data_IF_129520562676
#
_entry.id   IF_129520562676
#
_cell.length_a   1.000
_cell.length_b   1.000
_cell.length_c   1.000
_cell.angle_alpha   90.00
_cell.angle_beta   90.00
_cell.angle_gamma   90.00
#
_symmetry.space_group_name_H-M   'P 1'
#
loop_
_entity.id
_entity.type
_entity.pdbx_description
1 polymer ?
#
# COMPACT_ATOMS: atom_id res chain seq x y z
N UNK A 1 13.66 -1.87 -6.00
CA UNK A 1 13.09 -1.01 -7.66
C UNK A 1 12.94 -1.64 -8.60
N UNK A 2 12.16 -0.93 -9.06
CA UNK A 2 10.88 -1.40 -10.33
C UNK A 2 10.58 -0.58 -11.02
N UNK A 3 10.16 -1.10 -12.12
CA UNK A 3 9.58 0.15 -13.71
C UNK A 3 8.42 -0.48 -13.94
N UNK A 4 7.35 0.09 -14.37
CA UNK A 4 6.27 -0.40 -15.34
C UNK A 4 5.99 0.68 -16.27
N UNK A 5 5.71 0.09 -17.48
CA UNK A 5 5.19 1.20 -18.95
C UNK A 5 3.60 0.63 -18.12
N UNK A 6 2.92 2.39 -18.46
CA UNK A 6 1.42 2.00 -18.26
C UNK A 6 0.81 1.84 -19.13
N UNK A 7 0.21 1.08 -20.19
CA UNK A 7 -0.67 0.62 -21.41
C UNK A 7 -1.72 1.16 -21.40
N UNK A 8 -2.60 1.15 -20.16
CA UNK A 8 -3.71 1.36 -19.88
C UNK A 8 -4.32 2.92 -20.54
N UNK A 9 -3.64 4.20 -20.73
CA UNK A 9 -3.58 5.39 -20.98
C UNK A 9 -2.88 5.61 -22.60
N UNK A 10 -2.59 4.30 -23.26
CA UNK A 10 -1.93 4.83 -24.28
C UNK A 10 -2.87 4.20 -25.64
N UNK A 11 -3.60 5.09 -26.83
CA UNK A 11 -4.50 5.16 -27.39
C UNK A 11 -3.43 4.14 -29.01
N UNK A 12 -3.69 3.22 -28.72
CA UNK A 12 -3.21 1.73 -29.55
C UNK A 12 -3.31 2.33 -31.00
N UNK A 13 -3.96 3.07 -31.61
CA UNK A 13 -4.03 4.18 -32.81
C UNK A 13 -3.15 4.93 -33.50
N UNK A 14 -2.02 5.52 -32.18
CA UNK A 14 -1.46 6.64 -32.79
C UNK A 14 -0.44 6.13 -33.43
N UNK A 15 -0.17 6.83 -34.85
CA UNK A 15 1.00 6.69 -35.95
C UNK A 15 1.96 7.68 -35.36
N UNK A 16 2.40 8.01 -34.49
CA UNK A 16 3.87 8.64 -33.90
C UNK A 16 3.93 8.54 -32.70
N UNK A 17 5.33 8.68 -32.54
CA UNK A 17 5.95 7.74 -30.86
C UNK A 17 5.40 9.18 -30.33
N UNK A 18 4.37 8.98 -29.09
CA UNK A 18 3.82 10.59 -28.15
C UNK A 18 4.54 9.58 -26.61
N UNK A 19 4.22 10.77 -25.95
CA UNK A 19 4.65 10.69 -24.39
C UNK A 19 4.25 9.22 -23.70
N UNK A 20 5.23 8.81 -23.40
CA UNK A 20 4.97 7.12 -23.14
C UNK A 20 5.18 7.81 -21.44
N UNK A 21 4.05 7.09 -20.76
CA UNK A 21 4.21 7.05 -19.46
C UNK A 21 4.46 5.70 -18.07
N UNK A 22 5.11 6.01 -17.65
CA UNK A 22 5.99 5.18 -16.55
C UNK A 22 5.45 4.94 -14.82
N UNK A 23 5.65 3.82 -14.53
CA UNK A 23 5.51 4.39 -13.06
C UNK A 23 6.51 3.48 -12.35
N UNK A 24 7.36 4.26 -11.35
CA UNK A 24 8.58 3.75 -11.03
C UNK A 24 8.63 4.06 -9.73
N UNK A 25 9.15 2.94 -9.06
CA UNK A 25 9.53 2.95 -7.31
C UNK A 25 11.04 2.23 -6.96
N UNK A 26 10.90 2.53 -5.89
CA UNK A 26 12.19 2.06 -4.96
C UNK A 26 11.23 1.89 -3.35
N UNK A 27 11.77 0.66 -2.54
CA UNK A 27 11.32 -0.10 -1.30
C UNK A 27 11.91 -1.04 -0.87
N UNK A 28 11.78 -1.47 0.16
CA UNK A 28 11.73 -2.66 1.04
C UNK A 28 10.96 -4.23 0.28
N UNK A 29 11.78 -4.56 0.43
CA UNK A 29 11.21 -6.29 -0.18
C UNK A 29 11.54 -7.29 1.26
N UNK A 30 10.59 -7.57 1.89
CA UNK A 30 10.44 -8.79 2.89
C UNK A 30 10.63 -10.05 2.33
N UNK A 31 12.01 -10.78 2.65
CA UNK A 31 12.52 -11.69 2.08
C UNK A 31 11.66 -13.41 1.98
N UNK A 32 10.58 -13.23 2.70
CA UNK A 32 10.11 -14.59 3.26
C UNK A 32 8.67 -14.36 2.27
N UNK A 33 7.72 -13.42 1.76
CA UNK A 33 7.20 -13.77 0.68
C UNK A 33 7.53 -12.44 -0.41
N UNK A 34 8.54 -12.20 -0.58
CA UNK A 34 8.82 -10.99 -1.80
C UNK A 34 7.71 -9.97 -1.44
N UNK A 35 6.90 -9.89 -0.73
CA UNK A 35 6.18 -8.21 -0.19
C UNK A 35 6.84 -7.24 -0.54
N UNK A 36 6.25 -6.56 -0.98
CA UNK A 36 6.98 -5.04 -0.88
C UNK A 36 6.51 -3.94 -0.10
N UNK A 37 7.30 -3.16 0.58
CA UNK A 37 6.98 -2.38 1.26
C UNK A 37 7.32 -0.92 0.58
N UNK A 38 5.95 -0.04 0.01
CA UNK A 38 6.29 0.73 -0.82
C UNK A 38 5.43 2.23 0.01
N UNK A 39 6.04 3.23 0.47
CA UNK A 39 5.70 4.61 0.56
C UNK A 39 5.33 5.32 -0.56
N UNK A 40 4.62 6.10 -0.38
CA UNK A 40 4.54 7.62 -1.39
C UNK A 40 5.85 8.28 -1.94
N UNK A 41 6.90 8.24 -0.75
CA UNK A 41 8.29 8.99 -0.90
C UNK A 41 8.97 8.12 -2.14
N UNK A 42 8.85 6.81 -2.18
CA UNK A 42 9.12 5.44 -2.42
C UNK A 42 8.52 5.56 -4.26
N UNK A 43 7.60 5.85 -4.74
CA UNK A 43 6.74 6.13 -6.03
C UNK A 43 6.48 6.85 -6.69
N UNK A 44 6.56 6.93 -7.85
CA UNK A 44 6.53 8.12 -8.70
C UNK A 44 5.47 7.39 -9.75
N UNK A 45 4.33 7.46 -9.64
CA UNK A 45 2.97 7.11 -10.62
C UNK A 45 3.04 8.09 -11.69
N UNK A 46 2.68 7.35 -12.77
CA UNK A 46 2.32 7.93 -14.80
C UNK A 46 2.92 9.01 -14.91
N UNK A 47 4.51 8.71 -14.88
CA UNK A 47 5.45 9.53 -15.04
C UNK A 47 5.57 9.85 -16.71
N UNK A 48 4.56 11.21 -17.07
CA UNK A 48 4.69 10.89 -18.61
C UNK A 48 6.79 11.56 -19.01
N UNK A 49 6.81 10.57 -19.99
CA UNK A 49 8.16 11.03 -20.64
C UNK A 49 8.20 10.90 -21.95
N UNK A 50 9.00 11.84 -22.25
CA UNK A 50 9.26 12.27 -24.19
C UNK A 50 10.49 11.22 -24.70
N UNK A 51 11.56 11.05 -24.07
CA UNK A 51 12.64 10.47 -24.16
C UNK A 51 13.32 9.82 -23.04
N UNK A 52 14.52 8.88 -23.23
CA UNK A 52 15.24 7.95 -22.37
C UNK A 52 15.80 9.16 -21.28
N UNK A 53 16.53 9.94 -21.44
CA UNK A 53 17.34 11.06 -20.61
C UNK A 53 16.21 11.82 -19.63
N UNK A 54 15.01 12.06 -20.15
CA UNK A 54 13.82 12.13 -19.02
C UNK A 54 13.66 11.48 -18.19
N UNK A 55 13.25 9.65 -18.44
CA UNK A 55 13.26 9.08 -17.54
C UNK A 55 14.22 8.62 -16.51
N UNK A 56 15.40 8.76 -17.11
CA UNK A 56 16.37 8.70 -16.51
C UNK A 56 16.47 9.80 -14.90
N UNK A 57 16.72 10.45 -15.46
CA UNK A 57 16.48 12.01 -14.80
C UNK A 57 15.96 11.93 -13.68
N UNK A 58 14.36 11.59 -13.85
CA UNK A 58 12.91 11.80 -13.18
C UNK A 58 13.57 10.06 -12.08
N UNK A 59 13.85 9.10 -12.37
CA UNK A 59 14.54 7.74 -11.80
C UNK A 59 15.54 7.81 -10.50
N UNK A 60 16.59 9.23 -11.08
CA UNK A 60 17.55 9.39 -10.35
C UNK A 60 17.06 10.51 -9.40
N UNK A 61 16.00 11.47 -9.21
CA UNK A 61 15.57 11.68 -8.40
C UNK A 61 14.69 11.41 -7.32
N UNK A 62 14.09 10.39 -7.70
CA UNK A 62 13.37 9.27 -7.14
C UNK A 62 14.21 8.53 -6.14
N UNK A 63 15.44 7.75 -7.09
CA UNK A 63 16.32 7.52 -5.80
C UNK A 63 17.32 8.14 -4.71
N UNK A 64 17.61 9.63 -5.02
CA UNK A 64 18.22 10.57 -4.14
C UNK A 64 17.28 11.12 -3.40
N UNK A 65 16.03 11.18 -3.39
CA UNK A 65 15.36 11.60 -2.72
C UNK A 65 14.74 10.70 -1.38
N UNK A 66 14.84 9.43 -2.08
CA UNK A 66 14.43 7.85 -0.76
C UNK A 66 15.27 8.13 -0.10
N UNK A 67 14.72 7.99 1.71
CA UNK A 67 15.13 7.79 2.71
C UNK A 67 15.13 6.42 3.28
N UNK A 68 16.58 5.85 2.91
CA UNK A 68 16.18 3.96 3.44
C UNK A 68 16.21 4.13 4.93
N UNK A 69 16.84 4.74 5.95
CA UNK A 69 16.71 4.96 7.03
C UNK A 69 14.95 5.42 7.57
N UNK A 70 14.55 6.21 7.61
CA UNK A 70 13.67 6.76 7.50
C UNK A 70 12.51 5.62 7.37
N UNK A 71 12.33 4.41 6.10
CA UNK A 71 11.12 3.86 5.96
C UNK A 71 11.43 2.69 7.00
N UNK A 72 12.91 2.03 7.34
CA UNK A 72 13.52 1.29 8.26
C UNK A 72 12.82 1.87 9.37
N UNK A 73 12.90 2.92 10.13
CA UNK A 73 12.37 3.60 10.98
C UNK A 73 10.59 3.04 11.44
N UNK A 74 10.21 3.56 10.32
CA UNK A 74 8.67 3.18 10.17
C UNK A 74 8.42 1.87 9.84
N UNK A 75 8.95 0.91 9.61
CA UNK A 75 8.94 -1.08 9.14
C UNK A 75 8.90 -0.76 11.47
N UNK A 76 10.06 -0.57 11.83
CA UNK A 76 10.16 -1.02 13.41
C UNK A 76 9.16 -0.14 14.36
N UNK A 77 8.59 0.42 13.63
CA UNK A 77 7.61 1.39 14.35
C UNK A 77 6.25 0.23 14.05
N UNK A 78 5.90 -0.40 12.93
CA UNK A 78 4.81 -0.48 12.89
C UNK A 78 4.87 -2.46 13.32
N UNK A 79 6.40 -2.39 13.67
CA UNK A 79 6.54 -4.05 14.03
C UNK A 79 6.44 -4.01 16.21
N UNK A 80 6.14 -2.65 16.32
CA UNK A 80 6.43 -2.45 17.83
C UNK A 80 4.62 -2.05 18.30
N UNK A 81 3.91 -2.01 17.83
CA UNK A 81 2.58 -1.77 17.56
C UNK A 81 1.30 -2.82 17.32
N UNK A 82 0.55 -3.42 17.88
CA UNK A 82 0.19 -4.08 17.62
C UNK A 82 -1.45 -4.00 17.85
N UNK A 83 -2.80 -4.95 17.02
CA UNK A 83 -3.88 -5.28 17.40
C UNK A 83 -4.39 -6.06 17.81
N UNK A 84 -5.34 -6.32 18.78
CA UNK A 84 -5.49 -7.04 19.56
C UNK A 84 -6.75 -7.68 18.33
N UNK A 85 -6.95 -8.91 18.85
CA UNK A 85 -8.06 -10.11 17.47
C UNK A 85 -9.59 -8.65 17.60
N UNK A 86 -10.14 -8.07 18.95
CA UNK A 86 -11.20 -7.33 18.80
C UNK A 86 -10.80 -5.94 17.51
N UNK A 87 -9.54 -5.63 17.67
CA UNK A 87 -9.57 -4.02 17.30
C UNK A 87 -9.00 -5.14 15.35
N UNK A 88 -8.57 -5.87 15.36
CA UNK A 88 -8.61 -6.29 14.18
C UNK A 88 -10.15 -6.51 13.27
N UNK A 89 -10.66 -6.91 14.13
CA UNK A 89 -12.56 -7.39 13.29
C UNK A 89 -12.82 -6.52 13.06
N UNK A 90 -12.89 -5.22 14.02
CA UNK A 90 -13.60 -4.07 13.95
C UNK A 90 -12.82 -3.15 12.50
N UNK A 91 -11.50 -3.35 12.37
CA UNK A 91 -10.48 -2.98 11.06
C UNK A 91 -11.48 -3.74 9.78
N UNK A 92 -11.40 -4.55 9.73
CA UNK A 92 -11.65 -5.65 8.60
C UNK A 92 -13.52 -5.31 8.25
N UNK A 93 -14.29 -4.89 9.85
CA UNK A 93 -15.44 -4.73 9.22
C UNK A 93 -15.92 -3.14 8.53
N UNK A 94 -15.37 -1.83 9.38
CA UNK A 94 -14.92 -0.86 8.76
C UNK A 94 -14.83 -0.82 7.13
N UNK A 95 -13.25 -1.74 6.85
CA UNK A 95 -13.10 -1.92 5.57
C UNK A 95 -14.04 -2.34 4.66
N UNK A 96 -14.99 -3.45 5.08
CA UNK A 96 -16.19 -3.88 4.45
C UNK A 96 -16.77 -2.81 4.21
N UNK A 97 -17.40 -2.26 5.45
CA UNK A 97 -18.72 -0.79 4.46
C UNK A 97 -17.95 0.06 4.30
N UNK A 98 -16.73 0.36 4.25
CA UNK A 98 -16.02 1.66 3.19
C UNK A 98 -16.44 1.29 1.71
N UNK A 99 -16.59 -0.01 1.32
CA UNK A 99 -17.05 0.22 -0.21
C UNK A 99 -18.50 0.33 -0.22
N UNK A 100 -19.56 -0.04 0.92
CA UNK A 100 -21.16 0.22 0.75
C UNK A 100 -21.10 1.65 0.99
N UNK A 101 -20.33 2.67 1.24
CA UNK A 101 -20.12 4.28 1.52
C UNK A 101 -21.10 5.29 0.81
N UNK A 102 -22.10 5.81 0.61
CA UNK A 102 -22.54 7.08 -0.11
C UNK A 102 -20.99 7.56 -0.17
N UNK A 103 -20.99 8.17 -1.70
CA UNK A 103 -19.82 8.63 -2.67
C UNK A 103 -18.67 9.77 -1.52
N UNK A 104 -20.13 10.65 -1.33
CA UNK A 104 -20.08 12.05 -0.54
C UNK A 104 -18.94 11.50 0.70
N UNK A 105 -19.57 10.89 1.76
CA UNK A 105 -19.32 10.24 2.59
C UNK A 105 -17.38 9.77 3.08
N UNK A 106 -17.73 8.45 1.42
CA UNK A 106 -16.20 7.91 1.28
C UNK A 106 -15.20 9.02 1.38
N UNK A 107 -15.46 10.21 0.50
CA UNK A 107 -14.49 11.50 0.36
C UNK A 107 -13.87 12.39 1.73
N UNK A 108 -14.45 12.00 2.87
CA UNK A 108 -14.25 12.51 3.55
C UNK A 108 -13.56 11.16 4.90
N UNK A 109 -13.08 9.98 4.46
CA UNK A 109 -12.44 8.86 4.83
C UNK A 109 -11.43 8.84 4.28
N UNK A 110 -10.13 8.39 4.87
CA UNK A 110 -8.86 8.16 4.27
C UNK A 110 -9.18 7.41 3.26
N UNK A 111 -8.61 7.21 1.92
CA UNK A 111 -8.80 6.23 0.93
C UNK A 111 -8.33 4.69 1.00
N UNK A 112 -9.35 3.76 0.88
CA UNK A 112 -9.25 2.91 0.84
C UNK A 112 -9.23 1.72 -0.47
N UNK A 113 -8.06 1.12 -0.73
CA UNK A 113 -7.76 0.84 -2.55
C UNK A 113 -8.13 -0.75 -2.34
N UNK A 114 -8.24 -1.05 -1.05
CA UNK A 114 -8.19 -2.90 -0.96
C UNK A 114 -9.38 -3.46 -1.33
N UNK A 115 -9.87 -4.23 -2.32
CA UNK A 115 -11.19 -4.60 -2.20
C UNK A 115 -11.78 -5.38 -1.41
N UNK A 116 -13.04 -5.96 -0.86
CA UNK A 116 -13.87 -7.05 -0.62
C UNK A 116 -13.10 -8.42 -1.18
N UNK A 117 -12.55 -8.37 -2.02
CA UNK A 117 -12.31 -10.44 -1.90
C UNK A 117 -10.83 -10.26 -1.49
N UNK A 118 -10.60 -9.38 -1.52
CA UNK A 118 -8.79 -8.73 -0.44
C UNK A 118 -8.59 -8.63 0.98
N UNK A 119 -10.11 -7.98 0.78
CA UNK A 119 -10.37 -7.90 3.03
C UNK A 119 -10.86 -9.98 3.20
N UNK A 120 -11.41 -10.14 2.46
CA UNK A 120 -11.43 -11.72 2.69
C UNK A 120 -10.18 -12.60 2.48
N UNK A 121 -9.42 -12.38 1.85
CA UNK A 121 -8.22 -12.85 1.83
C UNK A 121 -7.17 -12.69 2.97
N UNK A 122 -7.31 -11.27 3.70
CA UNK A 122 -6.60 -11.16 4.77
C UNK A 122 -6.93 -11.34 6.45
N UNK A 123 -8.45 -11.65 6.37
CA UNK A 123 -9.21 -12.36 7.62
C UNK A 123 -8.86 -13.88 7.41
N UNK A 124 -8.67 -14.39 5.87
CA UNK A 124 -8.79 -16.08 6.29
C UNK A 124 -6.70 -15.89 7.05
N UNK A 125 -5.95 -15.30 5.99
CA UNK A 125 -4.68 -15.04 6.31
C UNK A 125 -4.22 -14.89 7.32
N UNK A 126 -5.42 -14.34 8.36
CA UNK A 126 -5.39 -13.51 9.56
C UNK A 126 -5.00 -15.01 10.61
N UNK A 127 -5.82 -15.92 10.45
CA UNK A 127 -5.64 -16.78 11.13
C UNK A 127 -4.82 -18.61 10.70
N UNK A 128 -4.90 -18.56 9.32
CA UNK A 128 -4.13 -19.54 8.70
C UNK A 128 -2.66 -19.23 8.12
N UNK A 129 -2.39 -17.67 8.36
CA UNK A 129 -0.86 -17.69 7.89
C UNK A 129 0.11 -17.62 8.62
N UNK A 130 1.16 -18.67 8.67
CA UNK A 130 2.14 -18.83 9.91
C UNK A 130 2.93 -18.01 9.97
N UNK A 131 3.23 -17.11 8.54
CA UNK A 131 4.28 -16.16 8.95
C UNK A 131 3.84 -15.08 9.26
N UNK A 132 2.66 -14.23 9.25
CA UNK A 132 2.30 -13.11 9.52
C UNK A 132 0.49 -13.44 10.04
N UNK A 133 -0.06 -14.41 10.06
CA UNK A 133 -1.08 -14.74 10.99
C UNK A 133 -0.57 -13.69 12.85
N UNK A 134 -2.29 -14.19 13.50
CA UNK A 134 -2.47 -13.71 14.81
C UNK A 134 -1.13 -14.95 15.31
N UNK A 135 -0.54 -13.68 16.33
CA UNK A 135 0.19 -14.54 17.50
C UNK A 135 0.02 -14.13 19.29
N UNK A 136 -0.13 -15.04 20.18
CA UNK A 136 -0.93 -15.15 21.17
C UNK A 136 -1.83 -13.65 21.17
N UNK A 137 -3.19 -13.63 20.18
CA UNK A 137 -4.60 -13.27 20.41
C UNK A 137 -4.50 -11.72 19.56
N UNK A 138 -3.20 -11.43 19.03
CA UNK A 138 -2.23 -10.33 18.48
C UNK A 138 -1.96 -10.23 17.13
N UNK A 139 -1.78 -9.31 16.40
CA UNK A 139 -0.72 -9.25 15.12
C UNK A 139 -0.24 -7.72 15.48
N UNK A 140 0.78 -7.55 14.91
CA UNK A 140 1.77 -6.70 14.80
C UNK A 140 0.98 -5.38 13.40
N UNK A 141 1.43 -4.71 13.26
CA UNK A 141 0.86 -3.50 12.03
C UNK A 141 1.56 -3.88 11.38
N UNK A 142 2.89 -4.15 11.26
CA UNK A 142 3.68 -4.84 10.40
C UNK A 142 3.09 -5.81 9.53
N UNK A 143 2.85 -7.03 10.53
CA UNK A 143 2.19 -8.30 9.99
C UNK A 143 1.01 -8.10 9.04
N UNK A 144 0.08 -6.76 9.68
CA UNK A 144 -1.15 -6.71 9.18
C UNK A 144 -0.96 -6.15 7.65
N UNK A 145 0.15 -5.40 7.69
CA UNK A 145 0.88 -4.74 6.79
C UNK A 145 1.11 -5.50 5.20
N UNK A 146 1.89 -6.75 6.04
CA UNK A 146 2.02 -7.61 5.18
C UNK A 146 1.24 -8.73 4.43
N UNK A 147 -0.19 -8.92 5.31
CA UNK A 147 -1.28 -9.67 5.10
C UNK A 147 -2.03 -8.81 4.10
N UNK A 148 -2.19 -7.40 3.97
CA UNK A 148 -2.59 -6.21 3.02
C UNK A 148 -1.85 -6.51 2.11
N UNK A 149 -0.55 -6.58 2.09
CA UNK A 149 0.82 -6.38 0.49
C UNK A 149 0.39 -7.69 0.15
N UNK A 150 0.04 -9.28 0.94
CA UNK A 150 0.23 -10.27 0.25
C UNK A 150 -1.32 -10.60 -0.85
N UNK A 151 -2.14 -9.93 -0.30
CA UNK A 151 -3.43 -10.01 -0.66
C UNK A 151 -3.34 -9.27 -2.30
N UNK A 152 -2.53 -8.30 -2.31
CA UNK A 152 -2.29 -7.63 -3.56
C UNK A 152 -1.90 -8.24 -4.79
N UNK A 153 -0.96 -8.99 -4.48
CA UNK A 153 -0.36 -10.23 -5.19
C UNK A 153 -0.98 -10.15 -7.22
N UNK A 154 -1.91 -10.55 -6.80
CA UNK A 154 -2.92 -11.11 -7.93
C UNK A 154 -2.98 -9.86 -8.87
N UNK A 155 -2.88 -8.57 -8.17
CA UNK A 155 -3.76 -7.22 -8.95
C UNK A 155 -2.56 -7.09 -10.31
N UNK A 156 -3.40 -6.67 -11.13
CA UNK A 156 -1.93 -5.88 -12.28
C UNK A 156 -1.16 -4.73 -11.82
N UNK A 157 -0.40 -5.14 -12.35
CA UNK A 157 0.90 -4.35 -11.68
C UNK A 157 0.87 -3.06 -11.61
N UNK A 158 0.22 -2.08 -12.34
CA UNK A 158 -0.28 -0.57 -12.24
C UNK A 158 -0.80 -0.68 -10.81
N UNK A 159 -2.11 -0.84 -10.92
CA UNK A 159 -2.75 -1.22 -9.64
C UNK A 159 -2.20 -1.69 -8.43
N UNK A 160 -1.48 -2.75 -9.02
CA UNK A 160 -0.68 -3.16 -7.32
C UNK A 160 0.03 -1.89 -6.84
N UNK A 161 1.15 -1.40 -7.44
CA UNK A 161 1.76 0.15 -7.19
C UNK A 161 1.04 0.79 -6.09
N UNK A 162 -0.12 1.47 -6.72
CA UNK A 162 -0.96 2.17 -5.66
C UNK A 162 -1.62 1.36 -4.72
N UNK A 163 -2.35 0.20 -4.56
CA UNK A 163 -2.78 -0.81 -3.45
C UNK A 163 -1.39 -0.68 -2.76
N UNK A 164 -0.31 -1.09 -2.83
CA UNK A 164 0.54 -1.58 -1.86
C UNK A 164 1.01 -0.02 -1.11
N UNK A 165 1.40 1.00 -1.84
CA UNK A 165 1.32 2.00 -1.43
C UNK A 165 0.35 2.18 -0.21
N UNK A 166 -1.18 2.51 -0.74
CA UNK A 166 -2.25 2.87 0.35
C UNK A 166 -2.06 1.86 1.20
N UNK A 167 -1.68 0.31 1.19
CA UNK A 167 -1.51 -0.79 2.58
C UNK A 167 -0.73 0.00 3.28
N UNK A 168 0.17 0.69 2.91
CA UNK A 168 1.66 1.11 4.08
C UNK A 168 0.82 2.38 4.94
N UNK A 169 0.32 3.49 3.54
CA UNK A 169 -0.98 4.47 4.20
C UNK A 169 -1.71 4.29 5.72
N UNK A 170 -2.20 2.96 5.32
CA UNK A 170 -3.22 2.67 6.19
C UNK A 170 -3.15 2.13 7.39
N UNK A 171 -1.41 1.19 7.35
CA UNK A 171 -0.69 0.69 8.30
C UNK A 171 -0.26 1.49 9.14
N UNK A 172 0.36 2.59 8.58
CA UNK A 172 0.80 3.80 9.35
C UNK A 172 -0.33 4.34 10.11
N UNK A 173 -1.71 5.11 8.87
CA UNK A 173 -2.48 5.64 9.87
C UNK A 173 -3.31 5.24 10.98
N UNK A 174 -3.59 3.32 11.46
CA UNK A 174 -3.94 2.61 12.48
C UNK A 174 -2.56 3.07 13.18
N UNK A 175 -1.66 3.12 12.72
CA UNK A 175 -0.67 3.04 14.19
C UNK A 175 -0.51 4.39 14.59
N UNK A 176 -0.55 5.54 14.07
CA UNK A 176 -0.80 6.89 14.63
C UNK A 176 -1.83 7.18 15.56
N UNK A 177 -3.23 6.74 15.10
CA UNK A 177 -4.39 6.52 15.90
C UNK A 177 -4.06 6.08 17.03
N UNK A 178 -3.30 4.48 17.54
CA UNK A 178 -3.33 4.09 18.23
C UNK A 178 -2.16 4.14 19.26
N UNK A 179 -1.00 5.02 18.07
CA UNK A 179 -0.62 5.75 19.68
C UNK A 179 -0.53 7.19 19.67
N UNK A 180 -1.95 7.21 19.54
CA UNK A 180 -2.98 8.97 20.05
C UNK A 180 -1.60 10.13 19.72
N UNK A 181 -1.16 9.68 17.88
CA UNK A 181 -0.41 10.75 17.10
C UNK A 181 -1.46 11.84 16.11
N UNK A 182 -2.11 11.53 15.73
CA UNK A 182 -3.05 11.68 15.12
C UNK A 182 -4.73 11.29 15.30
N UNK A 183 -5.91 11.54 14.58
CA UNK A 183 -6.95 10.56 14.59
C UNK A 183 -7.70 10.58 12.92
N UNK A 184 -7.00 10.58 11.80
CA UNK A 184 -7.15 10.58 10.48
C UNK A 184 -7.65 9.28 10.17
N UNK A 185 -7.24 8.89 10.41
CA UNK A 185 -7.78 6.79 10.72
C UNK A 185 -8.70 6.97 11.71
N UNK A 186 -8.97 7.01 12.49
CA UNK A 186 -10.13 6.95 13.59
C UNK A 186 -11.13 5.95 13.02
N UNK A 187 -11.59 6.52 12.25
CA UNK A 187 -13.28 5.85 11.09
C UNK A 187 -12.96 4.16 11.28
N UNK A 188 -11.27 4.16 11.16
CA UNK A 188 -11.19 2.57 11.06
C UNK A 188 -11.75 1.13 12.24
N UNK A 189 -10.95 2.80 13.57
CA UNK A 189 -11.24 1.59 14.78
C UNK A 189 -12.24 2.41 15.72
N UNK A 190 -13.50 3.15 15.04
CA UNK A 190 -14.55 3.27 16.01
C UNK A 190 -15.39 2.59 15.44
#
# INVERSE_FOLDING_TARGET
>A
MGGVRNYSDLNLYRSTKGLEKFSVFIGWRVRICSNQVLTGEGVKFSMEVSNIGELYRNVLDLFNNFNPAKEIHLMQTLSNTSLSESQFAQIIGRCRCYQALPIGYQKSIPKLLITDSQINSVCRDFYHNEAFGMKDNAISLFDFHNLLTQSNKNSYVDTYLQRAVNATEISVGINNVLRGIDDKYQWFLS
#
